data_IF_331647173134
#
_entry.id   IF_331647173134
#
_cell.length_a   1.000
_cell.length_b   1.000
_cell.length_c   1.000
_cell.angle_alpha   90.00
_cell.angle_beta   90.00
_cell.angle_gamma   90.00
#
_symmetry.space_group_name_H-M   'P 1'
#
loop_
_entity.id
_entity.type
_entity.pdbx_description
1 polymer ?
#
# COMPACT_ATOMS: atom_id res chain seq x y z
N UNK A 1 27.33 -0.88 -18.68
CA UNK A 1 26.41 -1.58 -17.96
C UNK A 1 26.44 -1.08 -16.23
N UNK A 2 25.45 -0.80 -15.90
CA UNK A 2 25.49 0.23 -14.55
C UNK A 2 25.12 -0.96 -13.01
N UNK A 3 25.76 -1.95 -13.13
CA UNK A 3 26.06 -3.11 -12.43
C UNK A 3 26.00 -2.50 -10.53
N UNK A 4 26.66 -1.35 -10.53
CA UNK A 4 26.29 -0.63 -9.02
C UNK A 4 25.10 -0.08 -8.53
N UNK A 5 24.44 0.14 -9.85
CA UNK A 5 22.92 0.73 -9.40
C UNK A 5 22.18 0.08 -8.35
N UNK A 6 22.14 0.44 -7.56
CA UNK A 6 20.87 0.02 -6.32
C UNK A 6 19.26 0.35 -6.33
N UNK A 7 19.18 1.50 -6.97
CA UNK A 7 17.99 2.37 -7.07
C UNK A 7 17.46 2.29 -8.26
N UNK A 8 16.70 1.96 -8.71
CA UNK A 8 15.63 2.58 -10.09
C UNK A 8 14.58 3.49 -9.55
N UNK A 9 14.23 4.76 -10.45
CA UNK A 9 13.02 5.60 -10.17
C UNK A 9 12.80 5.51 -11.42
N UNK A 10 11.45 5.18 -12.06
CA UNK A 10 10.64 5.36 -13.27
C UNK A 10 9.90 6.24 -12.78
N UNK A 11 9.42 7.50 -14.23
CA UNK A 11 8.02 8.53 -14.34
C UNK A 11 7.71 7.99 -15.50
N UNK A 12 6.90 7.70 -15.96
CA UNK A 12 6.28 7.85 -16.97
C UNK A 12 5.46 9.13 -17.59
N UNK A 13 5.90 9.71 -18.37
CA UNK A 13 5.15 10.74 -19.09
C UNK A 13 4.14 10.49 -20.30
N UNK A 14 2.98 10.99 -20.52
CA UNK A 14 2.11 10.84 -21.60
C UNK A 14 2.62 11.86 -22.77
N UNK A 15 3.10 11.65 -23.73
CA UNK A 15 3.78 12.26 -24.59
C UNK A 15 3.50 13.89 -25.07
N UNK A 16 3.43 14.88 -23.88
CA UNK A 16 2.87 16.39 -24.17
C UNK A 16 4.11 17.34 -23.45
N UNK A 17 5.47 16.75 -23.22
CA UNK A 17 5.96 17.66 -23.06
C UNK A 17 7.75 17.36 -23.79
N UNK A 18 7.95 18.32 -24.28
CA UNK A 18 9.57 18.06 -25.01
C UNK A 18 10.55 18.81 -23.81
N UNK A 19 10.81 17.79 -22.95
CA UNK A 19 11.59 18.50 -22.21
C UNK A 19 13.23 17.99 -22.55
N UNK A 20 14.35 18.74 -22.43
CA UNK A 20 15.23 18.17 -23.11
C UNK A 20 16.33 17.26 -22.51
N UNK A 21 15.75 16.84 -21.95
CA UNK A 21 15.89 14.87 -21.11
C UNK A 21 15.47 13.59 -22.44
N UNK A 22 16.35 12.91 -21.99
CA UNK A 22 15.94 11.77 -22.67
C UNK A 22 14.84 10.70 -22.94
N UNK A 23 13.38 11.37 -23.12
CA UNK A 23 12.17 11.11 -22.81
C UNK A 23 12.12 9.52 -23.51
N UNK A 24 11.59 8.72 -23.05
CA UNK A 24 11.24 7.41 -23.91
C UNK A 24 9.73 7.54 -24.02
N UNK A 25 9.18 7.85 -25.02
CA UNK A 25 7.64 7.87 -25.72
C UNK A 25 7.24 6.98 -25.57
N UNK A 26 6.93 6.21 -24.40
CA UNK A 26 6.19 4.89 -24.81
C UNK A 26 4.43 4.91 -25.57
N UNK A 27 4.14 6.07 -25.84
CA UNK A 27 2.96 5.98 -26.48
C UNK A 27 2.67 6.02 -28.18
N UNK A 28 4.25 6.49 -28.62
CA UNK A 28 4.60 6.14 -30.02
C UNK A 28 5.17 5.37 -30.46
N UNK A 29 5.90 4.54 -29.69
CA UNK A 29 6.35 3.04 -30.05
C UNK A 29 5.17 2.26 -29.51
N UNK A 30 5.20 1.24 -30.79
CA UNK A 30 4.20 -0.30 -30.17
C UNK A 30 4.94 -0.71 -29.02
N UNK A 31 4.73 -0.34 -27.44
CA UNK A 31 6.50 -0.44 -26.82
C UNK A 31 5.63 -1.72 -26.33
N UNK A 32 6.46 -2.69 -26.66
CA UNK A 32 6.49 -4.22 -26.17
C UNK A 32 7.43 -3.82 -24.69
N UNK A 33 6.59 -3.77 -24.00
CA UNK A 33 6.43 -3.73 -22.53
C UNK A 33 7.77 -4.53 -21.88
N UNK A 34 7.49 -5.43 -22.45
CA UNK A 34 8.97 -6.96 -22.30
C UNK A 34 9.79 -6.20 -22.76
N UNK A 35 10.09 -5.69 -23.90
CA UNK A 35 11.45 -5.54 -24.19
C UNK A 35 11.74 -4.49 -23.49
N UNK A 36 11.38 -3.15 -23.20
CA UNK A 36 11.15 -2.20 -21.97
C UNK A 36 11.90 -2.61 -20.93
N UNK A 37 11.66 -3.66 -20.02
CA UNK A 37 11.68 -4.41 -19.19
C UNK A 37 12.84 -4.92 -19.10
N UNK A 38 13.38 -6.16 -20.14
CA UNK A 38 14.73 -6.70 -20.33
C UNK A 38 15.23 -5.74 -20.43
N UNK A 39 15.70 -4.75 -21.47
CA UNK A 39 16.54 -3.44 -21.40
C UNK A 39 16.93 -2.90 -19.99
N UNK A 40 16.06 -2.61 -18.97
CA UNK A 40 16.35 -1.62 -17.80
C UNK A 40 16.91 -2.89 -17.41
N UNK A 41 16.52 -4.33 -17.37
CA UNK A 41 16.84 -5.66 -16.50
C UNK A 41 18.29 -5.21 -16.70
N UNK A 42 18.55 -5.36 -18.32
CA UNK A 42 20.03 -5.44 -18.57
C UNK A 42 20.96 -4.81 -17.82
N UNK A 43 20.22 -3.71 -17.97
CA UNK A 43 21.29 -2.34 -17.55
C UNK A 43 21.45 -1.98 -16.30
N UNK A 44 20.48 -2.61 -15.10
CA UNK A 44 20.37 -2.29 -13.66
C UNK A 44 19.97 -3.26 -13.25
N UNK A 45 20.88 -4.57 -13.05
CA UNK A 45 20.57 -6.12 -12.51
C UNK A 45 20.63 -6.07 -11.27
N UNK A 46 20.75 -5.35 -10.59
CA UNK A 46 21.57 -5.06 -8.80
C UNK A 46 19.99 -4.05 -8.41
N UNK A 47 18.97 -3.94 -8.85
CA UNK A 47 18.07 -2.75 -8.29
C UNK A 47 17.78 -3.79 -7.21
N UNK A 48 17.45 -3.05 -5.73
CA UNK A 48 16.77 -3.37 -4.44
C UNK A 48 15.71 -2.44 -4.00
N UNK A 49 16.12 -0.98 -4.87
CA UNK A 49 15.01 -0.03 -4.52
C UNK A 49 14.34 0.21 -6.03
N UNK A 50 12.89 0.11 -5.88
CA UNK A 50 12.06 0.56 -6.75
C UNK A 50 11.17 2.01 -6.58
N UNK A 51 11.36 3.06 -7.45
CA UNK A 51 10.49 4.10 -7.14
C UNK A 51 9.53 4.25 -8.52
N UNK A 52 8.11 4.50 -8.63
CA UNK A 52 7.84 4.68 -9.78
C UNK A 52 6.55 6.38 -9.18
N UNK A 53 7.24 6.93 -10.28
CA UNK A 53 6.43 8.41 -9.58
C UNK A 53 5.12 8.89 -10.62
N UNK A 54 4.89 9.99 -10.38
CA UNK A 54 3.15 10.19 -10.65
C UNK A 54 3.69 10.70 -12.11
N UNK A 55 2.97 10.41 -13.43
CA UNK A 55 3.31 11.00 -14.59
C UNK A 55 1.67 10.72 -15.27
N UNK A 56 1.58 9.37 -15.05
CA UNK A 56 0.86 8.56 -16.09
C UNK A 56 -0.46 7.35 -15.10
N UNK A 57 -1.30 7.44 -15.18
CA UNK A 57 -1.94 6.24 -14.81
C UNK A 57 -2.37 4.97 -16.08
N UNK A 58 -1.59 5.54 -17.31
CA UNK A 58 -1.91 4.69 -17.93
C UNK A 58 -1.62 3.16 -17.75
N UNK A 59 -2.55 2.23 -18.56
CA UNK A 59 -2.40 0.64 -18.70
C UNK A 59 -1.18 0.27 -18.88
N UNK A 60 -0.14 0.77 -19.83
CA UNK A 60 1.14 0.06 -19.89
C UNK A 60 2.01 1.17 -18.97
N UNK A 61 1.95 2.01 -17.63
CA UNK A 61 3.02 2.42 -17.16
C UNK A 61 2.32 1.54 -15.99
N UNK A 62 1.21 1.26 -15.49
CA UNK A 62 0.49 0.00 -14.34
C UNK A 62 1.41 -0.81 -14.91
N UNK A 63 1.32 -1.57 -15.94
CA UNK A 63 1.56 -3.07 -16.71
C UNK A 63 3.73 -3.03 -16.49
N UNK A 64 3.91 -1.97 -16.61
CA UNK A 64 5.77 -2.18 -17.12
C UNK A 64 6.05 -2.08 -15.50
N UNK A 65 5.53 -1.33 -14.48
CA UNK A 65 5.86 -1.44 -12.91
C UNK A 65 5.92 -2.63 -12.62
N UNK A 66 4.50 -3.23 -12.81
CA UNK A 66 4.22 -4.24 -12.10
C UNK A 66 5.08 -5.52 -12.40
N UNK A 67 5.77 -5.58 -14.10
CA UNK A 67 6.76 -6.37 -14.23
C UNK A 67 8.08 -6.14 -13.97
N UNK A 68 8.62 -5.03 -13.98
CA UNK A 68 9.66 -4.33 -13.10
C UNK A 68 9.61 -5.28 -11.94
N UNK A 69 8.70 -4.91 -11.17
CA UNK A 69 8.69 -5.30 -10.03
C UNK A 69 8.54 -6.88 -9.80
N UNK A 70 8.02 -7.21 -10.38
CA UNK A 70 8.03 -9.08 -10.37
C UNK A 70 9.21 -9.33 -10.97
N UNK A 71 10.08 -8.95 -11.79
CA UNK A 71 11.39 -8.93 -12.17
C UNK A 71 12.69 -9.44 -10.76
N UNK A 72 11.66 -7.92 -10.16
CA UNK A 72 13.30 -7.93 -9.17
C UNK A 72 13.02 -8.48 -8.02
N UNK A 73 11.91 -9.21 -7.47
CA UNK A 73 10.73 -9.52 -6.27
C UNK A 73 12.06 -10.04 -5.43
N UNK A 74 12.65 -11.09 -6.22
CA UNK A 74 13.75 -11.88 -5.18
C UNK A 74 14.65 -11.05 -4.53
N UNK A 75 15.07 -9.62 -4.76
CA UNK A 75 15.96 -8.78 -4.34
C UNK A 75 15.79 -7.68 -3.98
N UNK A 76 14.43 -7.13 -4.40
CA UNK A 76 13.90 -6.20 -3.94
C UNK A 76 13.53 -5.51 -2.43
N UNK A 77 14.04 -4.69 -1.80
CA UNK A 77 14.34 -4.43 -0.50
C UNK A 77 12.96 -3.08 -0.21
N UNK A 78 13.00 -1.93 -1.28
CA UNK A 78 11.99 -1.03 -0.73
C UNK A 78 11.35 -1.07 -2.37
N UNK A 79 9.93 -0.98 -1.96
CA UNK A 79 8.95 -0.67 -2.86
C UNK A 79 7.87 0.60 -3.23
N UNK A 80 8.53 1.88 -3.67
CA UNK A 80 7.36 3.11 -3.85
C UNK A 80 6.81 3.28 -4.69
N UNK A 81 5.58 3.15 -4.84
CA UNK A 81 4.77 3.79 -5.87
C UNK A 81 4.07 4.44 -6.07
N UNK A 82 3.37 5.56 -6.52
CA UNK A 82 2.41 6.61 -6.77
C UNK A 82 1.10 5.99 -7.14
N UNK A 83 0.99 4.61 -7.93
CA UNK A 83 0.00 3.89 -8.59
C UNK A 83 -0.09 2.59 -8.22
N UNK A 84 -1.18 1.64 -8.45
CA UNK A 84 -1.99 0.66 -8.16
C UNK A 84 -0.40 -0.03 -8.98
N UNK A 85 -0.20 -1.31 -8.80
CA UNK A 85 0.66 -2.46 -8.93
C UNK A 85 0.85 -3.42 -9.39
N UNK A 86 0.25 -4.13 -10.80
CA UNK A 86 -0.23 -5.08 -11.55
C UNK A 86 1.11 -6.05 -11.34
N UNK A 87 1.14 -6.97 -10.06
CA UNK A 87 2.32 -7.84 -10.07
C UNK A 87 1.52 -9.46 -10.48
N UNK A 88 2.39 -9.82 -11.62
CA UNK A 88 1.97 -11.11 -11.57
C UNK A 88 2.04 -11.94 -10.18
N UNK A 89 0.67 -13.13 -10.51
CA UNK A 89 0.09 -14.04 -8.91
C UNK A 89 1.49 -14.45 -8.36
N UNK A 90 2.03 -15.17 -8.85
CA UNK A 90 3.46 -15.78 -8.50
C UNK A 90 4.68 -15.37 -8.03
N UNK A 91 4.33 -14.24 -8.28
CA UNK A 91 5.91 -12.99 -7.63
C UNK A 91 5.14 -13.22 -6.38
N UNK A 92 6.29 -13.49 -5.20
CA UNK A 92 6.25 -13.64 -3.98
C UNK A 92 8.07 -12.74 -4.09
N UNK A 93 7.19 -11.73 -3.15
CA UNK A 93 8.90 -10.47 -2.83
C UNK A 93 9.56 -11.24 -1.05
N UNK A 94 10.76 -11.94 -1.72
CA UNK A 94 11.59 -12.48 -0.41
C UNK A 94 12.31 -11.66 0.29
N UNK A 95 12.72 -10.43 -0.02
CA UNK A 95 13.22 -9.44 0.63
C UNK A 95 12.85 -8.07 0.62
N UNK A 96 11.85 -7.88 0.94
CA UNK A 96 11.11 -6.83 0.69
C UNK A 96 10.50 -5.87 1.99
N UNK A 97 10.93 -4.76 2.66
CA UNK A 97 11.33 -4.44 4.02
C UNK A 97 10.15 -3.34 3.90
N UNK A 98 9.98 -2.73 2.72
CA UNK A 98 9.28 -1.11 2.64
C UNK A 98 8.51 -1.10 1.62
N UNK A 99 7.20 -0.82 1.61
CA UNK A 99 6.33 -0.82 1.13
C UNK A 99 5.42 0.45 1.19
N UNK A 100 5.52 1.30 -0.26
CA UNK A 100 4.92 2.46 -0.18
C UNK A 100 3.90 2.48 -1.96
N UNK A 101 2.28 2.89 -1.24
CA UNK A 101 1.54 2.58 -2.16
C UNK A 101 0.88 3.90 -2.27
N UNK A 102 1.04 4.70 -3.05
CA UNK A 102 -0.85 5.34 -3.08
C UNK A 102 -0.94 5.03 -4.45
N UNK A 103 -2.26 5.71 -4.65
CA UNK A 103 -3.23 5.43 -5.73
C UNK A 103 -4.68 5.78 -5.27
N UNK A 104 -5.17 5.72 -6.60
CA UNK A 104 -6.70 5.87 -6.99
C UNK A 104 -6.98 4.67 -7.35
N UNK A 105 -8.18 3.63 -6.51
CA UNK A 105 -8.67 2.45 -6.16
C UNK A 105 -9.43 2.23 -7.61
N UNK A 106 -9.33 2.35 -8.54
CA UNK A 106 -10.32 2.60 -10.33
C UNK A 106 -10.56 0.81 -10.01
N UNK A 107 -9.79 -0.36 -10.05
CA UNK A 107 -9.55 -1.49 -10.19
C UNK A 107 -9.07 -2.96 -8.97
N UNK A 108 -9.92 -3.75 -9.45
CA UNK A 108 -9.46 -4.78 -7.76
C UNK A 108 -7.91 -5.57 -8.26
N UNK A 109 -7.12 -4.18 -7.06
CA UNK A 109 -5.47 -4.51 -6.88
C UNK A 109 -5.36 -4.92 -5.82
N UNK A 110 -4.98 -6.55 -5.83
CA UNK A 110 -4.15 -6.93 -4.50
C UNK A 110 -2.73 -6.58 -4.39
N UNK A 111 -2.69 -6.00 -3.48
CA UNK A 111 -1.11 -5.85 -2.65
C UNK A 111 -0.42 -7.13 -3.44
N UNK A 112 1.33 -6.53 -3.40
CA UNK A 112 2.06 -7.24 -3.92
C UNK A 112 2.07 -8.70 -2.89
N UNK A 113 2.64 -10.10 -3.13
CA UNK A 113 2.55 -11.31 -1.89
C UNK A 113 4.01 -10.54 -1.49
N UNK A 114 4.22 -10.98 -0.31
CA UNK A 114 5.30 -10.55 0.62
C UNK A 114 5.63 -11.39 1.35
N UNK A 115 6.95 -12.09 1.47
CA UNK A 115 7.38 -12.68 2.88
C UNK A 115 6.88 -12.02 3.63
N UNK A 116 6.26 -12.63 4.96
CA UNK A 116 5.89 -12.21 6.09
C UNK A 116 6.31 -11.61 7.13
N UNK A 117 7.67 -12.36 7.20
CA UNK A 117 8.88 -12.09 7.93
C UNK A 117 9.95 -11.15 7.63
N UNK A 118 9.50 -10.85 6.81
CA UNK A 118 10.81 -9.09 5.81
C UNK A 118 10.08 -7.95 6.10
N UNK A 119 8.78 -8.02 5.92
CA UNK A 119 8.11 -6.61 5.70
C UNK A 119 8.09 -5.85 6.62
N UNK A 120 8.82 -4.70 7.23
CA UNK A 120 8.95 -3.64 8.42
C UNK A 120 7.81 -2.45 8.46
N UNK A 121 7.72 -1.96 7.04
CA UNK A 121 7.16 -1.32 6.91
C UNK A 121 5.87 -0.98 5.61
N UNK A 122 4.78 -0.69 5.73
CA UNK A 122 3.73 -0.69 4.99
C UNK A 122 2.62 0.83 5.34
N UNK A 123 2.78 1.57 3.98
CA UNK A 123 2.19 2.20 3.65
C UNK A 123 1.32 2.57 2.23
N UNK A 124 -0.13 2.63 2.94
CA UNK A 124 -0.97 2.46 1.47
C UNK A 124 -1.85 3.82 1.72
N UNK A 125 -1.69 4.79 0.90
CA UNK A 125 -2.48 5.98 0.38
C UNK A 125 -3.36 6.04 -0.54
N UNK A 126 -4.61 5.54 -0.11
CA UNK A 126 -5.87 5.15 -1.13
C UNK A 126 -6.88 6.28 -1.21
N UNK A 127 -7.14 6.59 -2.38
CA UNK A 127 -8.37 7.54 -2.27
C UNK A 127 -9.25 6.87 -3.45
N UNK A 128 -10.03 5.97 -2.42
CA UNK A 128 -11.11 5.07 -2.64
C UNK A 128 -12.06 5.68 -2.39
N UNK A 129 -13.34 5.19 -3.84
CA UNK A 129 -14.95 5.42 -3.33
C UNK A 129 -15.65 4.34 -2.70
N UNK A 130 -14.72 3.05 -2.76
CA UNK A 130 -15.56 1.88 -2.31
C UNK A 130 -14.63 1.56 -0.85
N UNK A 131 -15.36 1.15 0.28
CA UNK A 131 -14.51 0.84 1.67
C UNK A 131 -14.10 -0.22 1.58
N UNK A 132 -13.48 -1.06 0.42
CA UNK A 132 -12.46 -2.31 0.70
C UNK A 132 -11.00 -1.78 0.44
N UNK A 133 -9.93 -2.15 1.72
CA UNK A 133 -8.79 -2.17 1.23
C UNK A 133 -8.14 -3.34 0.44
N UNK A 134 -7.39 -3.27 0.05
CA UNK A 134 -6.66 -4.19 -0.62
C UNK A 134 -5.69 -5.10 0.27
N UNK A 135 -6.05 -5.02 1.08
CA UNK A 135 -5.24 -5.70 2.32
C UNK A 135 -6.59 -6.69 2.86
N UNK A 136 -6.17 -8.08 2.84
CA UNK A 136 -7.17 -8.70 3.46
C UNK A 136 -6.13 -9.25 4.77
N UNK A 137 -6.89 -10.04 5.95
CA UNK A 137 -6.27 -10.07 7.34
C UNK A 137 -4.95 -11.23 6.87
N UNK A 138 -5.37 -12.43 5.94
CA UNK A 138 -4.87 -13.11 5.63
C UNK A 138 -3.46 -12.83 5.14
N UNK A 139 -3.15 -11.59 4.42
CA UNK A 139 -1.85 -11.06 4.07
C UNK A 139 -1.16 -10.42 4.94
N UNK A 140 -1.59 -10.48 6.25
CA UNK A 140 -0.46 -9.90 7.20
C UNK A 140 -0.52 -10.41 8.33
N UNK A 141 -0.80 -11.92 8.56
CA UNK A 141 -0.86 -12.61 9.75
C UNK A 141 0.64 -12.51 10.05
N UNK A 142 1.50 -12.66 11.13
CA UNK A 142 2.91 -13.50 11.21
C UNK A 142 3.64 -12.49 10.90
N UNK A 143 3.37 -11.22 10.29
CA UNK A 143 4.19 -10.43 9.71
C UNK A 143 5.37 -9.80 10.86
N UNK A 144 6.22 -9.50 10.19
CA UNK A 144 7.07 -8.36 11.22
C UNK A 144 6.87 -7.15 11.45
N UNK A 145 5.81 -6.70 10.58
CA UNK A 145 5.61 -5.08 10.20
C UNK A 145 5.32 -4.65 11.95
N UNK A 146 6.00 -3.25 12.01
CA UNK A 146 6.30 -2.79 12.81
C UNK A 146 5.74 -1.21 12.57
N UNK A 147 5.33 -0.55 11.20
CA UNK A 147 4.91 -0.08 10.86
C UNK A 147 3.48 0.11 9.86
N UNK A 148 2.52 0.27 10.28
CA UNK A 148 1.68 0.76 9.03
C UNK A 148 1.07 2.12 9.32
N UNK A 149 0.88 2.58 7.99
CA UNK A 149 0.25 3.88 7.60
C UNK A 149 -0.72 3.18 6.48
N UNK A 150 -2.18 3.88 6.91
CA UNK A 150 -3.59 3.58 6.18
C UNK A 150 -4.10 4.92 6.06
N UNK A 151 -4.07 5.85 5.00
CA UNK A 151 -4.62 6.59 4.27
C UNK A 151 -5.96 6.46 3.33
N UNK A 152 -7.21 5.76 3.75
CA UNK A 152 -7.92 5.50 2.73
C UNK A 152 -9.26 5.10 3.80
N UNK A 153 -10.28 5.99 3.17
CA UNK A 153 -11.94 5.54 3.16
C UNK A 153 -11.85 4.30 3.80
N UNK A 154 -12.27 3.61 4.95
CA UNK A 154 -12.29 2.19 6.09
C UNK A 154 -13.01 2.48 7.41
N UNK A 155 -13.98 1.51 7.21
CA UNK A 155 -14.54 1.05 8.60
C UNK A 155 -13.69 0.97 9.60
N UNK A 156 -13.81 1.56 11.23
CA UNK A 156 -13.35 1.01 12.19
C UNK A 156 -13.36 -0.27 12.51
N UNK A 157 -14.26 -1.00 12.06
CA UNK A 157 -14.22 -2.59 12.57
C UNK A 157 -13.28 -3.58 11.35
N UNK A 158 -13.31 -2.81 10.67
CA UNK A 158 -12.39 -3.58 9.47
C UNK A 158 -10.67 -3.52 10.54
N UNK A 159 -10.82 -2.40 10.31
CA UNK A 159 -9.29 -1.81 10.65
C UNK A 159 -9.10 -2.26 12.42
N UNK A 160 -9.98 -2.57 12.79
CA UNK A 160 -9.36 -3.23 14.34
C UNK A 160 -9.10 -4.70 13.89
N UNK A 161 -10.15 -5.26 13.07
CA UNK A 161 -9.53 -6.64 12.31
C UNK A 161 -8.44 -7.34 11.89
N UNK A 162 -7.66 -6.43 11.08
CA UNK A 162 -6.69 -5.88 11.11
C UNK A 162 -5.25 -5.62 11.86
N UNK A 163 -5.32 -4.49 12.85
CA UNK A 163 -4.20 -4.61 13.68
C UNK A 163 -4.59 -6.14 14.67
N UNK A 164 -5.10 -6.02 14.86
CA UNK A 164 -5.57 -7.80 16.00
C UNK A 164 -4.77 -8.52 15.35
N UNK A 165 -4.05 -8.53 14.50
CA UNK A 165 -2.80 -9.85 13.57
C UNK A 165 -1.89 -9.29 13.55
N UNK A 166 -1.59 -8.20 13.75
CA UNK A 166 -0.09 -7.68 13.88
C UNK A 166 0.63 -7.17 15.22
N UNK A 167 0.88 -8.43 15.70
CA UNK A 167 1.20 -8.35 17.06
C UNK A 167 2.90 -7.66 17.20
N UNK A 168 3.43 -7.70 16.34
CA UNK A 168 4.61 -6.77 16.26
C UNK A 168 4.50 -5.23 15.71
N UNK A 169 3.19 -4.48 15.93
CA UNK A 169 3.42 -3.37 15.33
C UNK A 169 3.62 -2.35 16.51
N UNK A 170 4.42 -1.64 16.02
CA UNK A 170 4.85 -0.45 17.02
C UNK A 170 4.75 1.35 16.98
N UNK A 171 3.82 0.93 15.23
CA UNK A 171 3.40 2.48 14.78
C UNK A 171 2.31 2.33 13.74
N UNK A 172 1.14 2.85 14.21
CA UNK A 172 0.41 3.15 13.48
C UNK A 172 -0.74 4.30 12.94
N UNK A 173 -0.40 4.68 12.22
CA UNK A 173 -0.70 5.93 11.30
C UNK A 173 -2.30 5.54 10.52
N UNK A 174 -3.90 6.02 11.32
CA UNK A 174 -4.94 5.77 10.17
C UNK A 174 -5.51 7.13 9.88
N UNK A 175 -5.37 7.49 8.56
CA UNK A 175 -6.12 8.39 8.08
C UNK A 175 -7.43 8.34 7.20
N UNK A 176 -8.31 9.38 7.18
CA UNK A 176 -9.80 8.76 6.09
C UNK A 176 -10.69 7.94 6.72
N UNK A 177 -10.36 7.49 8.38
CA UNK A 177 -11.68 6.27 8.71
C UNK A 177 -12.65 6.96 9.13
N UNK A 178 -13.41 6.01 7.93
CA UNK A 178 -15.42 6.10 8.16
C UNK A 178 -15.63 5.37 9.75
N UNK A 179 -16.13 6.07 10.21
CA UNK A 179 -17.17 5.94 11.67
C UNK A 179 -18.61 4.94 10.95
N UNK A 180 -18.90 3.64 10.18
CA UNK A 180 -19.84 3.17 9.55
C UNK A 180 -21.06 3.93 10.35
N UNK A 181 -22.24 4.06 9.70
CA UNK A 181 -23.65 4.12 10.05
C UNK A 181 -24.17 3.64 11.49
N UNK A 182 -23.85 4.09 12.21
CA UNK A 182 -24.73 3.43 13.82
C UNK A 182 -26.04 3.91 13.63
N UNK A 183 -26.71 3.99 12.50
CA UNK A 183 -28.15 3.82 12.37
C UNK A 183 -28.86 2.11 12.26
N UNK A 184 -27.91 1.69 12.92
CA UNK A 184 -29.21 0.52 13.47
C UNK A 184 -29.29 0.43 14.51
N UNK A 185 -29.63 1.40 15.20
CA UNK A 185 -30.31 1.29 16.96
C UNK A 185 -29.52 1.65 17.76
N UNK A 186 -29.28 2.98 18.12
CA UNK A 186 -29.37 3.65 19.69
C UNK A 186 -30.76 3.56 19.73
N UNK A 187 -31.22 2.31 20.25
CA UNK A 187 -31.62 2.34 21.60
C UNK A 187 -30.75 1.89 22.05
N UNK A 188 -30.10 2.50 23.03
CA UNK A 188 -29.32 2.02 24.68
C UNK A 188 -30.02 1.04 25.09
N UNK A 189 -29.56 -0.19 25.05
CA UNK A 189 -30.30 -1.38 25.83
C UNK A 189 -29.44 -0.99 27.47
N UNK A 190 -30.47 -0.78 28.43
CA UNK A 190 -30.38 -0.80 29.39
C UNK A 190 -30.15 -2.32 29.78
N UNK A 191 -29.08 -2.38 30.44
CA UNK A 191 -28.66 -3.55 30.74
C UNK A 191 -28.25 -4.94 29.77
N UNK A 192 -27.07 -4.55 29.42
CA UNK A 192 -26.11 -6.04 28.98
C UNK A 192 -24.92 -5.49 28.76
N UNK A 193 -24.11 -6.63 29.95
CA UNK A 193 -23.05 -7.30 30.25
C UNK A 193 -21.95 -6.62 28.74
N UNK A 194 -21.19 -5.64 29.57
CA UNK A 194 -20.35 -5.79 28.68
C UNK A 194 -18.94 -7.08 28.55
N UNK A 195 -19.24 -7.33 27.64
CA UNK A 195 -17.84 -8.68 27.24
C UNK A 195 -16.77 -7.41 27.06
N UNK A 196 -15.38 -8.10 28.18
CA UNK A 196 -14.42 -7.18 27.89
C UNK A 196 -13.85 -7.09 27.07
N UNK A 197 -13.48 -5.80 27.09
CA UNK A 197 -13.26 -5.29 25.59
C UNK A 197 -11.77 -5.89 25.36
N UNK A 198 -12.10 -7.05 24.78
CA UNK A 198 -10.33 -8.04 24.88
C UNK A 198 -9.26 -7.13 24.44
N UNK A 199 -8.28 -6.63 25.42
CA UNK A 199 -7.00 -5.91 25.14
C UNK A 199 -6.54 -6.03 24.01
N UNK A 200 -6.23 -5.27 23.10
CA UNK A 200 -5.18 -5.27 22.25
C UNK A 200 -3.76 -5.05 22.55
N UNK A 201 -3.44 -6.89 22.12
CA UNK A 201 -2.27 -7.39 22.56
C UNK A 201 -1.01 -7.03 21.44
N UNK A 202 -1.22 -5.69 21.07
CA UNK A 202 -0.16 -4.95 20.37
C UNK A 202 1.08 -4.00 21.22
N UNK A 203 1.75 -3.73 20.49
CA UNK A 203 3.00 -3.24 20.98
C UNK A 203 3.37 -1.79 20.53
N UNK A 204 1.76 -1.12 20.93
CA UNK A 204 2.00 0.22 19.51
C UNK A 204 2.32 1.12 20.89
N UNK A 205 3.35 2.08 20.38
CA UNK A 205 3.56 3.33 21.41
C UNK A 205 3.41 4.16 20.25
N UNK A 206 3.38 4.28 19.09
CA UNK A 206 2.95 5.88 18.20
C UNK A 206 1.66 5.52 17.71
N UNK A 207 0.74 6.33 17.71
CA UNK A 207 -0.76 5.75 17.43
C UNK A 207 -1.28 7.68 16.86
N UNK A 208 -1.17 7.29 15.23
CA UNK A 208 -1.97 8.72 15.29
C UNK A 208 -3.10 8.31 14.14
N UNK A 209 -4.56 9.17 14.74
CA UNK A 209 -5.81 8.82 14.37
C UNK A 209 -5.87 10.07 13.81
N UNK A 210 -6.38 10.38 12.24
CA UNK A 210 -6.70 11.49 11.29
C UNK A 210 -8.58 10.96 10.97
N UNK A 211 -9.24 11.51 11.62
CA UNK A 211 -10.64 11.06 11.19
C UNK A 211 -11.23 12.23 9.88
N UNK A 212 -12.10 11.35 8.89
CA UNK A 212 -12.10 12.36 7.63
C UNK A 212 -13.29 13.60 7.96
N UNK A 213 -13.47 14.82 7.58
CA UNK A 213 -13.98 15.52 7.84
C UNK A 213 -16.18 15.35 8.03
N UNK A 214 -16.60 14.92 9.06
CA UNK A 214 -17.28 15.03 9.19
C UNK A 214 -18.10 15.25 11.24
N UNK A 215 -18.23 16.09 11.53
CA UNK A 215 -18.62 16.74 13.02
C UNK A 215 -18.59 15.30 13.25
N UNK A 216 -18.14 15.16 15.18
CA UNK A 216 -18.78 14.29 16.43
C UNK A 216 -17.60 14.30 17.35
N UNK A 217 -18.23 14.26 18.40
CA UNK A 217 -17.58 14.14 19.55
C UNK A 217 -16.45 13.26 20.51
N UNK A 218 -15.46 14.05 20.81
CA UNK A 218 -14.16 13.41 21.54
C UNK A 218 -14.56 12.12 22.16
N UNK A 219 -15.58 11.79 22.61
CA UNK A 219 -16.10 10.78 23.90
C UNK A 219 -15.70 9.65 22.84
N UNK A 220 -15.15 9.26 21.49
CA UNK A 220 -15.41 8.09 20.58
C UNK A 220 -13.88 7.60 20.42
N UNK A 221 -13.37 9.00 20.24
CA UNK A 221 -11.56 8.52 20.13
C UNK A 221 -11.05 7.73 21.70
N UNK A 222 -11.73 7.90 22.91
CA UNK A 222 -11.47 7.40 23.89
C UNK A 222 -12.11 5.93 24.33
N UNK A 223 -12.90 5.13 23.44
CA UNK A 223 -13.30 4.06 23.27
C UNK A 223 -12.73 3.23 22.53
N UNK A 224 -11.54 3.36 21.57
CA UNK A 224 -10.60 3.01 20.79
C UNK A 224 -9.42 2.98 21.47
N UNK A 225 -8.91 3.22 22.92
CA UNK A 225 -7.82 2.37 23.87
C UNK A 225 -8.47 1.89 24.85
#
# INVERSE_FOLDING_TARGET
>A
EWAAVRSLGLTMHSGRYPSNESSIDAAKVGCDVGKVRDALAAMFPGVRVLSFGDASSTHIAVELYGQLAGLYAKQLRVLHSWHPIAVPQDCLFMQLRDVTINGDYSHDYRLPRMCPETIERLRLSLDIRDARLPLLPADIVGTSLTQLTVEAPTSADTMIGLIRKLSNLSSLTLAKLELGNTQTDLSIPESRTHKPVEQLNTRISNLSLRLSHQLYSPELAAAMI
#
